data_IF_771324967235
#
_entry.id   IF_771324967235
#
_cell.length_a   1.000
_cell.length_b   1.000
_cell.length_c   1.000
_cell.angle_alpha   90.00
_cell.angle_beta   90.00
_cell.angle_gamma   90.00
#
_symmetry.space_group_name_H-M   'P 1'
#
loop_
_entity.id
_entity.type
_entity.pdbx_description
1 polymer ?
#
# COMPACT_ATOMS: atom_id res chain seq x y z
N UNK A 1 -7.59 15.99 -43.47
CA UNK A 1 -6.96 16.74 -42.37
C UNK A 1 -7.74 16.33 -41.24
N UNK A 2 -8.76 16.00 -41.30
CA UNK A 2 -9.88 15.58 -40.12
C UNK A 2 -8.41 14.47 -39.39
N UNK A 3 -7.85 13.56 -39.87
CA UNK A 3 -7.50 12.28 -39.34
C UNK A 3 -5.82 12.80 -38.12
N UNK A 4 -5.01 13.63 -38.68
CA UNK A 4 -3.83 14.49 -37.89
C UNK A 4 -4.31 14.94 -36.69
N UNK A 5 -5.08 15.78 -36.95
CA UNK A 5 -5.88 16.64 -35.74
C UNK A 5 -6.21 15.56 -33.99
N UNK A 6 -6.76 13.93 -34.94
CA UNK A 6 -7.18 13.40 -33.63
C UNK A 6 -5.86 12.63 -33.02
N UNK A 7 -5.01 12.61 -33.93
CA UNK A 7 -3.80 11.38 -33.38
C UNK A 7 -3.01 11.94 -32.96
N UNK A 8 -2.73 13.28 -33.09
CA UNK A 8 -1.84 14.56 -31.92
C UNK A 8 -2.60 14.57 -30.85
N UNK A 9 -3.70 14.63 -30.33
CA UNK A 9 -4.88 14.52 -29.49
C UNK A 9 -4.60 13.54 -28.59
N UNK A 10 -4.89 12.74 -29.05
CA UNK A 10 -4.58 10.82 -28.26
C UNK A 10 -2.79 10.43 -28.13
N UNK A 11 -2.18 11.20 -28.98
CA UNK A 11 -0.82 11.51 -28.35
C UNK A 11 -0.38 11.86 -27.30
N UNK A 12 -0.96 13.58 -26.86
CA UNK A 12 -0.58 14.35 -25.78
C UNK A 12 -1.35 13.71 -24.82
N UNK A 13 -2.18 13.02 -24.59
CA UNK A 13 -3.56 12.40 -23.61
C UNK A 13 -2.39 11.49 -23.53
N UNK A 14 -1.68 10.51 -24.33
CA UNK A 14 -0.99 9.19 -23.67
C UNK A 14 0.29 9.81 -22.86
N UNK A 15 0.99 10.76 -23.42
CA UNK A 15 2.13 12.01 -22.52
C UNK A 15 1.41 12.17 -21.51
N UNK A 16 0.15 12.71 -21.13
CA UNK A 16 -0.14 13.44 -19.98
C UNK A 16 -0.15 12.36 -18.83
N UNK A 17 -0.62 11.17 -19.33
CA UNK A 17 -1.11 10.11 -18.57
C UNK A 17 0.31 9.40 -17.88
N UNK A 18 0.96 9.18 -18.96
CA UNK A 18 2.30 9.16 -18.66
C UNK A 18 3.18 9.82 -17.63
N UNK A 19 3.45 10.88 -17.53
CA UNK A 19 3.38 11.84 -16.68
C UNK A 19 2.82 11.65 -15.13
N UNK A 20 1.73 11.53 -15.29
CA UNK A 20 0.33 11.49 -14.23
C UNK A 20 1.45 9.90 -13.29
N UNK A 21 1.13 8.72 -13.97
CA UNK A 21 1.84 7.85 -13.52
C UNK A 21 3.24 7.79 -12.62
N UNK A 22 4.08 8.44 -13.72
CA UNK A 22 5.34 8.63 -13.01
C UNK A 22 5.37 9.55 -11.58
N UNK A 23 4.40 10.68 -11.62
CA UNK A 23 4.45 11.59 -10.63
C UNK A 23 3.77 10.58 -9.32
N UNK A 24 2.74 9.95 -9.91
CA UNK A 24 1.95 8.70 -8.40
C UNK A 24 3.40 7.49 -8.06
N UNK A 25 4.06 6.96 -8.95
CA UNK A 25 5.17 6.27 -8.49
C UNK A 25 6.27 6.81 -7.93
N UNK A 26 6.66 7.87 -7.99
CA UNK A 26 7.69 8.91 -7.22
C UNK A 26 6.65 9.24 -5.48
N UNK A 27 5.57 10.01 -5.81
CA UNK A 27 4.77 9.57 -4.31
C UNK A 27 5.10 7.88 -3.93
N UNK A 28 4.75 7.36 -4.16
CA UNK A 28 4.17 5.47 -3.84
C UNK A 28 6.03 5.36 -3.33
N UNK A 29 6.80 5.81 -3.64
CA UNK A 29 8.31 5.25 -3.30
C UNK A 29 8.51 5.94 -2.29
N UNK A 30 8.11 6.94 -1.90
CA UNK A 30 8.55 7.81 -0.54
C UNK A 30 7.45 6.98 0.56
N UNK A 31 6.09 6.25 0.17
CA UNK A 31 5.11 5.78 1.36
C UNK A 31 5.35 4.57 1.29
N UNK A 32 5.96 3.67 0.72
CA UNK A 32 6.07 2.26 0.45
C UNK A 32 7.66 2.23 1.16
N UNK A 33 8.72 2.56 0.72
CA UNK A 33 10.09 2.54 0.83
C UNK A 33 10.85 1.63 -0.53
N UNK A 34 9.50 1.22 -1.38
CA UNK A 34 9.91 0.16 -2.23
C UNK A 34 10.44 1.60 -3.71
N UNK A 35 11.15 0.47 -4.59
CA UNK A 35 11.75 1.65 -5.14
C UNK A 35 10.87 2.10 -6.44
N UNK A 36 10.93 2.87 -7.38
CA UNK A 36 10.63 3.29 -8.62
C UNK A 36 10.41 1.82 -9.27
N UNK A 37 11.31 1.22 -9.46
CA UNK A 37 11.80 -0.24 -11.00
C UNK A 37 10.65 -0.99 -10.00
N UNK A 38 10.69 -1.43 -8.74
CA UNK A 38 9.84 -2.63 -8.09
C UNK A 38 8.46 -2.16 -7.98
N UNK A 39 7.80 -0.80 -8.07
CA UNK A 39 6.68 -0.70 -8.35
C UNK A 39 6.01 -0.72 -9.60
N UNK A 40 7.08 -0.08 -10.33
CA UNK A 40 6.44 0.25 -11.86
C UNK A 40 6.37 -1.83 -12.28
N UNK A 41 7.40 -2.55 -11.64
CA UNK A 41 7.65 -4.26 -12.07
C UNK A 41 6.05 -4.73 -11.61
N UNK A 42 5.16 -4.58 -10.35
CA UNK A 42 4.26 -4.79 -10.13
C UNK A 42 3.14 -4.85 -11.60
N UNK A 43 3.53 -3.87 -12.63
CA UNK A 43 2.23 -3.53 -13.62
C UNK A 43 0.90 -3.11 -12.87
N UNK A 44 1.00 -2.49 -11.70
CA UNK A 44 -0.11 -2.40 -10.60
C UNK A 44 -0.49 -0.67 -10.80
N UNK A 45 0.49 0.34 -11.27
CA UNK A 45 0.85 1.20 -11.31
C UNK A 45 -0.55 2.51 -11.71
N UNK A 46 -0.82 2.12 -13.01
CA UNK A 46 -1.74 2.91 -14.04
C UNK A 46 -3.41 2.69 -12.97
N UNK A 47 -3.52 1.62 -12.57
CA UNK A 47 -4.89 0.71 -12.27
C UNK A 47 -5.08 1.48 -10.86
N UNK A 48 -4.09 1.37 -9.95
CA UNK A 48 -3.78 1.80 -8.40
C UNK A 48 -4.20 3.45 -8.90
N UNK A 49 -3.00 4.25 -9.50
CA UNK A 49 -3.35 5.59 -9.60
C UNK A 49 -5.42 6.12 -9.91
N UNK A 50 -5.31 5.45 -11.16
CA UNK A 50 -7.20 5.59 -11.46
C UNK A 50 -8.06 5.48 -10.21
N UNK A 51 -7.78 3.81 -9.58
CA UNK A 51 -8.48 3.66 -8.34
C UNK A 51 -8.37 4.97 -7.08
N UNK A 52 -7.14 5.89 -6.96
CA UNK A 52 -6.89 6.83 -6.39
C UNK A 52 -7.94 7.93 -6.31
N UNK A 53 -7.73 8.58 -8.00
CA UNK A 53 -8.22 9.34 -8.51
C UNK A 53 -9.83 9.19 -8.48
N UNK A 54 -10.37 7.93 -8.56
CA UNK A 54 -11.73 7.91 -8.65
C UNK A 54 -12.48 8.04 -6.93
N UNK A 55 -12.05 7.43 -6.36
CA UNK A 55 -12.03 7.44 -4.79
C UNK A 55 -11.81 8.92 -4.29
N UNK A 56 -11.00 9.75 -4.31
CA UNK A 56 -11.05 11.17 -3.72
C UNK A 56 -11.45 11.79 -4.80
N UNK A 57 -11.14 12.21 -5.95
CA UNK A 57 -11.66 13.18 -7.00
C UNK A 57 -10.12 13.51 -7.54
N UNK A 58 -10.27 14.30 -8.71
CA UNK A 58 -9.40 15.02 -9.26
C UNK A 58 -8.72 15.95 -8.53
N UNK A 59 -9.66 16.88 -7.86
CA UNK A 59 -9.51 18.01 -6.91
C UNK A 59 -8.08 17.70 -5.99
N UNK A 60 -8.86 16.90 -5.05
CA UNK A 60 -8.22 16.22 -3.87
C UNK A 60 -7.00 15.84 -3.86
N UNK A 61 -6.77 14.64 -5.24
CA UNK A 61 -5.44 14.20 -5.93
C UNK A 61 -4.24 15.77 -6.67
N UNK A 62 -5.03 16.85 -6.68
CA UNK A 62 -3.98 17.61 -6.94
C UNK A 62 -3.68 18.10 -5.65
N UNK A 63 -4.58 18.58 -4.96
CA UNK A 63 -3.91 19.03 -3.21
C UNK A 63 -3.08 17.91 -2.88
N UNK A 64 -3.32 16.74 -2.86
CA UNK A 64 -2.19 15.36 -2.52
C UNK A 64 -0.82 15.92 -3.30
N UNK A 65 -0.76 16.18 -4.35
CA UNK A 65 0.53 16.16 -5.14
C UNK A 65 1.34 17.27 -4.82
N UNK A 66 0.49 18.33 -4.54
CA UNK A 66 1.05 19.92 -4.21
C UNK A 66 1.67 19.93 -2.61
N UNK A 67 0.57 19.23 -1.59
CA UNK A 67 0.92 19.47 -0.48
C UNK A 67 2.58 18.55 -0.25
N UNK A 68 2.58 17.84 -1.25
CA UNK A 68 3.74 16.90 -1.00
C UNK A 68 4.67 17.39 -1.83
N UNK A 69 4.74 17.65 -2.61
CA UNK A 69 5.67 18.49 -3.74
C UNK A 69 6.15 19.39 -2.88
N UNK A 70 5.47 20.35 -1.93
CA UNK A 70 6.09 21.28 -0.98
C UNK A 70 6.79 20.76 0.34
N UNK A 71 6.24 19.46 0.73
CA UNK A 71 6.90 19.27 1.65
C UNK A 71 7.99 18.00 1.75
N UNK A 72 8.21 17.19 0.60
CA UNK A 72 9.31 16.44 0.46
C UNK A 72 10.09 16.17 1.13
N UNK A 73 10.37 16.82 1.79
CA UNK A 73 12.39 16.84 2.88
C UNK A 73 11.90 16.98 3.90
N UNK A 74 10.52 17.91 4.95
CA UNK A 74 9.72 17.69 5.98
C UNK A 74 8.66 16.59 6.21
N UNK A 75 8.52 16.56 7.60
CA UNK A 75 7.48 15.74 7.80
C UNK A 75 6.04 16.40 7.29
N UNK A 76 5.23 16.28 6.19
CA UNK A 76 4.00 16.64 6.13
C UNK A 76 3.43 16.99 7.27
N UNK A 77 2.87 18.51 7.64
CA UNK A 77 1.92 18.90 8.19
C UNK A 77 0.22 18.50 8.19
N UNK A 78 -0.03 17.30 8.57
CA UNK A 78 -1.17 16.76 8.83
C UNK A 78 -2.75 17.50 9.17
N UNK A 79 -2.01 18.06 9.91
CA UNK A 79 -3.14 18.61 11.03
C UNK A 79 -4.24 19.28 10.81
N UNK A 80 -4.20 19.77 9.36
CA UNK A 80 -4.56 21.18 8.60
C UNK A 80 -5.61 19.82 7.74
N UNK A 81 -4.83 19.00 7.45
CA UNK A 81 -5.23 17.88 6.25
C UNK A 81 -5.51 16.70 6.34
N UNK A 82 -7.10 15.95 7.23
CA UNK A 82 -6.67 14.47 8.05
C UNK A 82 -7.38 14.11 6.82
N UNK A 83 -8.42 14.37 5.66
CA UNK A 83 -8.53 13.76 4.60
C UNK A 83 -7.58 13.45 3.48
N UNK A 84 -6.49 13.97 3.18
CA UNK A 84 -5.52 13.90 2.90
C UNK A 84 -4.48 12.58 3.30
N UNK A 85 -4.47 13.09 4.86
CA UNK A 85 -3.91 11.91 5.57
C UNK A 85 -3.92 10.29 5.60
N UNK A 86 -5.84 10.40 5.58
CA UNK A 86 -6.54 9.13 5.51
C UNK A 86 -5.82 8.51 3.71
N UNK A 87 -5.92 9.47 2.89
CA UNK A 87 -5.93 9.27 1.59
C UNK A 87 -4.47 8.72 1.55
N UNK A 88 -3.13 9.23 2.07
CA UNK A 88 -2.06 8.87 2.06
C UNK A 88 -2.26 7.31 2.56
N UNK A 89 -2.65 6.84 4.02
CA UNK A 89 -2.25 5.70 4.65
C UNK A 89 -3.41 4.85 3.73
N UNK A 90 -4.49 5.26 2.92
CA UNK A 90 -4.56 4.42 1.88
C UNK A 90 -4.51 3.53 0.93
N UNK A 91 -3.31 4.76 -0.07
CA UNK A 91 -2.41 4.74 -1.09
C UNK A 91 -1.19 3.67 -0.92
N UNK A 92 -1.05 3.48 0.77
CA UNK A 92 0.08 2.86 1.21
C UNK A 92 -0.48 1.52 1.27
N UNK A 93 -1.66 1.51 1.82
CA UNK A 93 -2.47 0.33 2.11
C UNK A 93 -2.78 -0.74 0.76
N UNK A 94 -3.21 -0.01 -0.36
CA UNK A 94 -3.18 -0.53 -1.63
C UNK A 94 -2.12 -1.13 -2.34
N UNK A 95 -0.99 -0.42 -1.72
CA UNK A 95 0.02 -1.20 -2.41
C UNK A 95 0.32 -2.12 -1.95
N UNK A 96 0.30 -2.42 -0.23
CA UNK A 96 0.80 -3.65 0.20
C UNK A 96 -0.38 -4.71 0.23
N UNK A 97 -1.35 -4.41 -0.19
CA UNK A 97 -2.77 -5.64 0.08
C UNK A 97 -3.22 -5.79 -1.00
N UNK A 98 -3.12 -4.55 -2.50
CA UNK A 98 -3.82 -4.41 -3.55
C UNK A 98 -5.57 -4.32 -3.30
N UNK A 99 -6.12 -4.29 -2.20
CA UNK A 99 -7.62 -3.39 -1.35
C UNK A 99 -7.14 -1.86 -1.57
N UNK A 100 -8.61 -1.02 -1.68
CA UNK A 100 -8.28 -0.02 -1.02
C UNK A 100 -9.31 -0.13 -0.17
N UNK A 101 -8.42 0.38 1.13
CA UNK A 101 -9.30 0.29 2.65
C UNK A 101 -10.98 1.00 2.68
N UNK A 102 -11.87 0.82 3.65
CA UNK A 102 -12.55 1.83 4.20
C UNK A 102 -11.81 2.66 4.71
N UNK A 103 -12.32 4.03 4.75
CA UNK A 103 -11.81 5.36 4.69
C UNK A 103 -12.45 5.47 6.24
N UNK A 104 -11.82 6.39 6.94
CA UNK A 104 -12.21 6.67 8.00
C UNK A 104 -13.35 7.60 7.89
N UNK A 105 -14.73 7.63 8.79
CA UNK A 105 -15.77 8.62 8.26
C UNK A 105 -15.95 9.79 7.84
N UNK A 106 -15.16 10.35 8.91
CA UNK A 106 -15.01 12.02 8.28
C UNK A 106 -14.12 12.15 7.85
N UNK A 107 -12.76 11.79 7.36
CA UNK A 107 -11.58 11.81 6.15
C UNK A 107 -12.78 11.65 4.99
N UNK A 108 -13.79 10.51 4.77
CA UNK A 108 -14.70 10.23 3.60
C UNK A 108 -15.55 11.44 2.99
N UNK A 109 -16.17 11.63 4.73
CA UNK A 109 -17.14 12.70 4.25
C UNK A 109 -16.35 14.15 3.83
N UNK A 110 -15.21 14.74 4.29
CA UNK A 110 -13.99 15.49 3.75
C UNK A 110 -14.07 15.41 2.12
N UNK A 111 -13.91 13.83 1.90
CA UNK A 111 -13.54 14.26 0.18
C UNK A 111 -14.94 14.46 -0.55
N UNK A 112 -15.99 14.52 0.13
CA UNK A 112 -17.47 14.59 -0.49
C UNK A 112 -17.55 14.11 -1.82
N UNK A 113 -17.31 12.88 -1.75
CA UNK A 113 -17.35 12.25 -3.03
C UNK A 113 -18.70 10.93 -2.65
N UNK A 114 -19.62 10.95 -4.05
CA UNK A 114 -20.82 9.98 -3.90
C UNK A 114 -20.18 8.38 -4.04
N UNK A 115 -19.77 8.41 -3.13
CA UNK A 115 -19.47 6.78 -3.32
C UNK A 115 -18.98 6.04 -2.35
N UNK A 116 -19.53 4.63 -2.15
CA UNK A 116 -19.27 4.09 -1.07
C UNK A 116 -17.85 3.62 -0.24
N UNK A 117 -18.04 4.05 0.97
CA UNK A 117 -17.16 3.74 1.77
C UNK A 117 -16.98 1.98 2.42
N UNK A 118 -16.43 1.56 1.32
CA UNK A 118 -16.42 -0.07 1.46
C UNK A 118 -14.66 -0.27 1.38
N UNK A 119 -14.41 -1.60 1.96
CA UNK A 119 -13.32 -1.86 1.81
C UNK A 119 -13.35 -3.09 0.41
N UNK A 120 -12.54 -2.73 -1.22
CA UNK A 120 -12.94 -3.83 -1.98
C UNK A 120 -11.41 -4.09 -2.56
N UNK A 121 -11.18 -5.10 -3.20
CA UNK A 121 -9.78 -5.47 -3.75
C UNK A 121 -10.09 -4.72 -5.45
N UNK A 122 -8.75 -4.27 -5.99
CA UNK A 122 -8.39 -3.16 -6.94
C UNK A 122 -9.12 -4.33 -8.41
N UNK A 123 -7.99 -5.48 -8.44
CA UNK A 123 -8.23 -6.33 -9.76
C UNK A 123 -8.41 -8.02 -9.16
N UNK A 124 -8.14 -9.13 -9.64
CA UNK A 124 -7.59 -10.38 -9.51
C UNK A 124 -6.25 -10.31 -9.94
N UNK A 125 -5.78 -9.46 -10.10
CA UNK A 125 -3.97 -9.22 -9.82
C UNK A 125 -3.21 -8.69 -8.84
N UNK A 126 -4.18 -7.43 -8.42
CA UNK A 126 -3.66 -7.00 -7.48
C UNK A 126 -3.12 -7.87 -6.31
N UNK A 127 -3.72 -8.56 -5.57
CA UNK A 127 -3.49 -9.76 -4.49
C UNK A 127 -2.15 -10.17 -4.74
N UNK A 128 -2.12 -10.72 -5.88
CA UNK A 128 -0.49 -11.56 -6.48
C UNK A 128 0.48 -10.70 -6.85
N UNK A 129 0.18 -8.85 -6.67
CA UNK A 129 1.20 -8.03 -6.70
C UNK A 129 1.66 -7.25 -5.58
N UNK A 130 0.67 -7.67 -4.41
CA UNK A 130 0.77 -7.03 -3.22
C UNK A 130 2.30 -6.69 -2.65
N UNK A 131 2.45 -5.44 -2.32
CA UNK A 131 3.83 -5.49 -1.96
C UNK A 131 3.97 -6.12 -0.23
N UNK A 132 3.38 -6.86 0.57
CA UNK A 132 3.20 -7.40 1.71
C UNK A 132 4.05 -8.78 1.32
N UNK A 133 3.73 -9.59 0.15
CA UNK A 133 4.39 -10.76 -0.35
C UNK A 133 5.83 -10.19 -0.49
N UNK A 134 6.85 -9.05 -1.36
CA UNK A 134 8.09 -8.73 -1.27
C UNK A 134 8.60 -8.63 0.28
N UNK A 135 7.70 -7.36 0.72
CA UNK A 135 8.26 -7.28 2.39
C UNK A 135 8.76 -8.43 3.30
N UNK A 136 7.83 -9.56 3.37
CA UNK A 136 8.42 -10.54 3.90
C UNK A 136 8.91 -12.15 3.26
N UNK A 137 9.55 -11.40 2.03
CA UNK A 137 10.15 -12.41 1.04
C UNK A 137 9.90 -13.77 0.73
N UNK A 138 8.42 -13.22 0.87
CA UNK A 138 7.16 -14.52 0.87
C UNK A 138 6.21 -14.75 -0.89
N UNK A 139 5.39 -15.46 -0.86
CA UNK A 139 4.83 -15.61 -2.33
C UNK A 139 3.27 -15.53 -1.65
N UNK A 140 2.34 -14.71 -2.71
CA UNK A 140 0.87 -14.94 -2.64
C UNK A 140 0.45 -16.39 -2.37
N UNK A 141 -0.95 -16.54 -1.56
CA UNK A 141 -1.00 -17.75 -1.53
C UNK A 141 -2.00 -18.01 -2.84
N UNK A 142 -1.58 -19.58 -3.35
CA UNK A 142 -2.30 -19.81 -4.70
C UNK A 142 -1.92 -19.31 -5.57
N UNK A 143 -0.61 -18.19 -5.81
CA UNK A 143 -0.36 -18.01 -7.02
C UNK A 143 1.40 -17.74 -6.79
N UNK A 144 2.09 -18.01 -7.55
CA UNK A 144 3.58 -17.86 -7.99
C UNK A 144 4.11 -18.85 -6.81
N UNK A 145 4.24 -20.33 -6.87
CA UNK A 145 4.24 -21.09 -5.82
C UNK A 145 5.79 -21.32 -5.88
N UNK A 146 6.23 -21.15 -4.52
CA UNK A 146 8.28 -21.41 -4.39
C UNK A 146 8.52 -22.78 -5.29
N UNK A 147 7.89 -23.92 -5.40
CA UNK A 147 8.03 -25.02 -5.68
C UNK A 147 7.69 -25.95 -4.19
N UNK A 148 7.69 -27.47 -4.74
CA UNK A 148 7.03 -28.37 -3.54
C UNK A 148 8.27 -28.55 -2.68
N UNK A 149 8.30 -28.54 -1.36
CA UNK A 149 8.92 -28.96 -0.52
C UNK A 149 10.03 -28.13 0.03
N UNK A 150 9.49 -26.50 -0.56
CA UNK A 150 10.21 -25.28 0.05
C UNK A 150 10.47 -25.29 1.05
N UNK A 151 9.24 -25.60 2.53
CA UNK A 151 8.66 -25.61 3.54
C UNK A 151 9.72 -26.29 4.20
N UNK A 152 10.29 -27.16 3.96
CA UNK A 152 11.31 -28.02 4.62
C UNK A 152 12.53 -27.64 4.64
N UNK A 153 12.85 -26.38 4.20
CA UNK A 153 14.29 -25.68 4.41
C UNK A 153 13.95 -25.01 5.52
N UNK A 154 14.84 -24.96 6.79
CA UNK A 154 14.79 -24.05 7.77
C UNK A 154 14.80 -22.64 7.15
N UNK A 155 14.20 -21.89 7.31
CA UNK A 155 14.74 -20.03 7.31
C UNK A 155 15.81 -19.83 7.61
N UNK A 156 17.17 -18.79 6.64
CA UNK A 156 17.54 -18.13 7.78
C UNK A 156 17.89 -17.33 8.96
N UNK A 157 18.83 -17.85 9.54
CA UNK A 157 18.73 -17.13 11.00
C UNK A 157 18.59 -15.56 10.97
N UNK A 158 17.81 -15.26 11.73
CA UNK A 158 17.37 -13.97 12.63
C UNK A 158 18.80 -12.77 12.36
N UNK A 159 19.39 -12.05 11.25
CA UNK A 159 20.40 -11.07 11.56
C UNK A 159 20.53 -10.45 12.62
N UNK A 160 21.66 -10.02 13.66
CA UNK A 160 21.80 -8.97 14.69
C UNK A 160 21.77 -7.76 14.62
N UNK A 161 20.77 -6.80 15.70
CA UNK A 161 21.35 -6.02 15.20
C UNK A 161 22.52 -5.54 14.93
N UNK A 162 23.92 -5.30 15.04
CA UNK A 162 25.01 -5.36 14.42
C UNK A 162 25.30 -5.39 13.40
N UNK A 163 24.62 -6.47 12.71
CA UNK A 163 24.68 -6.67 11.28
C UNK A 163 23.84 -6.25 10.55
N UNK A 164 22.81 -6.00 10.89
CA UNK A 164 21.64 -4.96 10.32
C UNK A 164 22.32 -3.27 9.94
N UNK A 165 22.72 -2.96 11.31
CA UNK A 165 23.32 -1.94 11.22
C UNK A 165 24.29 -1.36 10.24
N UNK A 166 25.18 -3.06 10.10
CA UNK A 166 26.05 -2.85 9.01
C UNK A 166 25.67 -2.53 7.13
N UNK A 167 24.72 -3.26 7.25
CA UNK A 167 24.14 -3.45 5.76
C UNK A 167 23.77 -2.31 5.43
N UNK A 168 22.53 -1.73 6.50
CA UNK A 168 21.68 -0.29 6.05
C UNK A 168 23.37 0.62 5.74
N UNK A 169 22.76 1.30 4.61
CA UNK A 169 23.96 1.95 3.80
C UNK A 169 24.14 3.43 4.80
N UNK A 170 25.56 3.88 4.77
CA UNK A 170 25.39 5.16 5.97
C UNK A 170 24.49 6.37 5.34
N UNK A 171 23.77 6.30 3.95
CA UNK A 171 22.67 7.32 3.53
C UNK A 171 21.83 6.87 4.46
N UNK A 172 21.48 6.16 4.76
CA UNK A 172 20.48 5.77 5.35
C UNK A 172 19.73 6.57 6.52
N UNK A 173 20.96 7.30 6.95
CA UNK A 173 21.00 8.08 8.43
C UNK A 173 20.32 9.29 7.56
N UNK A 174 20.65 9.75 6.69
CA UNK A 174 20.12 11.32 6.06
C UNK A 174 19.33 11.77 5.71
N UNK A 175 18.27 10.65 5.60
CA UNK A 175 16.76 10.81 5.35
C UNK A 175 15.68 10.01 6.35
N UNK A 176 16.10 9.84 7.28
CA UNK A 176 15.40 8.79 8.30
C UNK A 176 15.70 8.81 10.11
N UNK A 177 16.87 9.54 10.22
CA UNK A 177 17.61 9.20 11.38
C UNK A 177 16.85 9.91 12.44
N UNK A 178 15.51 9.78 12.02
CA UNK A 178 14.67 10.51 13.74
C UNK A 178 14.45 9.11 14.54
N UNK A 179 14.66 8.35 14.41
CA UNK A 179 14.76 7.01 15.35
C UNK A 179 16.05 6.90 15.56
N UNK A 180 16.87 7.81 16.44
CA UNK A 180 17.92 6.91 17.68
C UNK A 180 17.62 7.24 18.76
N UNK A 181 16.40 7.65 19.23
CA UNK A 181 16.47 6.67 20.55
C UNK A 181 15.05 5.90 20.40
N UNK A 182 15.59 4.64 21.27
CA UNK A 182 14.47 3.71 21.39
C UNK A 182 13.17 3.80 21.89
N UNK A 183 12.17 4.46 21.23
CA UNK A 183 10.39 4.11 21.46
C UNK A 183 9.82 3.58 22.20
N UNK A 184 9.65 3.17 23.63
CA UNK A 184 8.89 2.22 24.03
C UNK A 184 7.52 2.32 23.70
N UNK A 185 6.95 1.08 23.24
CA UNK A 185 5.53 0.62 22.78
C UNK A 185 4.36 1.76 23.69
N UNK A 186 4.97 1.95 25.04
CA UNK A 186 3.97 2.16 26.29
C UNK A 186 3.92 3.45 26.24
N UNK A 187 5.24 4.37 25.13
CA UNK A 187 4.95 6.09 25.22
C UNK A 187 4.21 6.30 23.55
N UNK A 188 3.59 5.94 22.97
CA UNK A 188 3.35 5.83 21.82
C UNK A 188 1.51 6.20 22.22
N UNK A 189 1.25 7.14 21.92
CA UNK A 189 -0.14 7.65 21.78
C UNK A 189 -1.10 6.64 21.47
N UNK A 190 -2.65 6.02 22.21
CA UNK A 190 -3.07 4.89 21.72
C UNK A 190 -4.01 5.65 20.27
N UNK A 191 -4.25 6.95 20.41
CA UNK A 191 -4.60 6.84 18.10
C UNK A 191 -4.00 6.53 17.51
N UNK A 192 -2.55 6.79 17.85
CA UNK A 192 -1.48 6.88 16.46
C UNK A 192 -1.34 4.70 16.59
N UNK A 193 -1.47 3.95 17.65
CA UNK A 193 -1.70 2.91 17.47
C UNK A 193 -2.62 2.06 16.34
N UNK A 194 -2.46 1.33 15.63
CA UNK A 194 -3.28 0.58 15.13
C UNK A 194 -4.65 0.48 16.06
N UNK A 195 -6.03 0.86 15.53
CA UNK A 195 -6.69 1.18 16.74
C UNK A 195 -7.64 -0.49 17.20
N UNK A 196 -7.80 -0.78 17.98
CA UNK A 196 -8.19 -1.82 18.68
C UNK A 196 -9.05 -2.77 17.34
N UNK A 197 -8.09 -3.50 16.78
CA UNK A 197 -8.91 -5.01 15.48
C UNK A 197 -9.44 -6.22 16.67
N UNK A 198 -10.70 -6.28 17.01
CA UNK A 198 -11.22 -7.43 17.87
C UNK A 198 -10.52 -8.63 17.03
N UNK A 199 -10.58 -8.92 16.01
CA UNK A 199 -10.32 -9.82 15.07
C UNK A 199 -8.54 -10.40 14.92
N UNK A 200 -7.80 -9.52 15.30
CA UNK A 200 -6.19 -9.67 15.70
C UNK A 200 -5.98 -10.57 17.32
N UNK A 201 -7.08 -10.20 18.29
CA UNK A 201 -6.97 -11.33 19.27
C UNK A 201 -7.71 -12.77 19.43
N UNK A 202 -8.37 -13.25 18.34
CA UNK A 202 -8.92 -14.42 18.41
C UNK A 202 -7.12 -15.30 18.28
N UNK A 203 -6.92 -16.26 18.91
CA UNK A 203 -6.09 -16.80 18.52
C UNK A 203 -6.72 -17.91 17.82
N UNK A 204 -5.58 -18.80 16.76
CA UNK A 204 -6.00 -19.70 15.93
C UNK A 204 -6.66 -20.79 16.18
N UNK A 205 -6.75 -20.63 17.46
CA UNK A 205 -7.27 -22.22 18.15
C UNK A 205 -8.56 -21.56 18.31
N UNK A 206 -9.38 -20.43 18.44
CA UNK A 206 -10.24 -19.90 18.44
C UNK A 206 -11.41 -19.85 17.53
N UNK A 207 -10.86 -20.14 16.60
CA UNK A 207 -11.75 -20.16 15.52
C UNK A 207 -12.71 -21.64 14.98
N UNK A 208 -13.58 -21.17 14.87
CA UNK A 208 -14.67 -22.34 14.69
C UNK A 208 -13.64 -23.24 13.95
N UNK A 209 -13.62 -24.50 14.35
CA UNK A 209 -13.06 -25.95 13.00
C UNK A 209 -14.24 -25.93 11.88
N UNK A 210 -13.76 -26.22 10.39
CA UNK A 210 -14.73 -25.75 9.57
C UNK A 210 -15.61 -27.20 9.97
N UNK A 211 -16.46 -27.56 9.57
CA UNK A 211 -17.95 -28.78 10.26
C UNK A 211 -17.33 -29.94 9.15
N UNK A 212 -17.53 -30.78 9.95
CA UNK A 212 -16.77 -31.89 9.17
C UNK A 212 -17.84 -32.36 8.16
N UNK A 213 -17.64 -32.39 6.48
CA UNK A 213 -18.54 -32.49 5.50
C UNK A 213 -19.18 -34.05 6.05
N UNK A 214 -20.79 -33.81 5.64
CA UNK A 214 -21.65 -35.07 6.27
C UNK A 214 -21.74 -36.89 5.48
N UNK A 215 -20.16 -37.56 6.05
CA UNK A 215 -20.02 -39.09 5.44
C UNK A 215 -21.26 -39.37 4.76
N UNK A 216 -21.39 -39.38 3.66
CA UNK A 216 -21.99 -40.17 2.83
C UNK A 216 -21.59 -41.65 2.76
N UNK A 217 -22.35 -42.29 3.77
CA UNK A 217 -22.31 -43.66 3.77
C UNK A 217 -23.42 -44.13 2.34
N UNK A 218 -22.08 -44.72 1.47
CA UNK A 218 -22.43 -45.45 0.15
C UNK A 218 -22.66 -46.67 0.86
N UNK A 219 -23.83 -47.42 0.24
CA UNK A 219 -24.92 -48.69 0.51
C UNK A 219 -24.23 -49.88 0.59
#
# INVERSE_FOLDING_TARGET
MHDASKEDHARNRAVVASEDVAKFIELSEVLTGFSRYDLRGTGMAEAYLDTVRRQIGASNYAALITLLEETWFRHPDWTGHPALLETVRAIAYLWYTGAWPRLAPAAHAGLRRQMANEEFVVSPSAYTEGLVWRTFHGHPAGAKPPGFGTWSMAPPPVPTVEEISRELEPDFTGRHALFTTPVSVSDIDPSMLPGPAPERYTTPSTQPRAAEPPRQEQP
#
